data_IF_202513119322
#
_entry.id   IF_202513119322
#
_cell.length_a   1.000
_cell.length_b   1.000
_cell.length_c   1.000
_cell.angle_alpha   90.00
_cell.angle_beta   90.00
_cell.angle_gamma   90.00
#
_symmetry.space_group_name_H-M   'P 1'
#
loop_
_entity.id
_entity.type
_entity.pdbx_description
1 polymer ?
#
# COMPACT_ATOMS: atom_id res chain seq x y z
N UNK A 1 22.65 -10.00 43.75
CA UNK A 1 22.03 -10.58 43.19
C UNK A 1 22.37 -10.41 41.41
N UNK A 2 22.87 -11.53 40.99
CA UNK A 2 24.11 -11.52 39.72
C UNK A 2 22.76 -12.37 38.59
N UNK A 3 22.21 -11.60 37.30
CA UNK A 3 20.86 -11.62 36.62
C UNK A 3 21.97 -12.40 35.36
N UNK A 4 22.31 -13.51 35.98
CA UNK A 4 23.04 -14.30 34.76
C UNK A 4 22.22 -15.30 33.64
N UNK A 5 22.22 -14.47 32.33
CA UNK A 5 21.42 -14.48 31.41
C UNK A 5 22.26 -15.85 30.68
N UNK A 6 21.36 -17.12 31.24
CA UNK A 6 21.87 -18.03 30.42
C UNK A 6 21.41 -18.81 29.44
N UNK A 7 22.09 -19.04 27.93
CA UNK A 7 21.52 -19.49 26.59
C UNK A 7 20.38 -19.82 26.08
N UNK A 8 19.85 -20.80 27.46
CA UNK A 8 18.54 -20.90 27.42
C UNK A 8 17.60 -20.24 27.56
N UNK A 9 17.92 -19.10 28.39
CA UNK A 9 16.85 -18.20 28.95
C UNK A 9 17.15 -16.78 27.50
N UNK A 10 18.42 -17.12 27.05
CA UNK A 10 18.13 -16.28 25.90
C UNK A 10 17.32 -16.26 25.13
N UNK A 11 17.51 -17.40 24.18
CA UNK A 11 17.27 -18.01 23.18
C UNK A 11 15.28 -18.34 23.71
N UNK A 12 14.63 -18.54 24.89
CA UNK A 12 13.51 -18.60 25.22
C UNK A 12 13.16 -17.08 25.33
N UNK A 13 13.41 -15.87 25.57
CA UNK A 13 13.17 -14.50 25.43
C UNK A 13 13.53 -14.00 24.22
N UNK A 14 13.93 -14.45 23.44
CA UNK A 14 14.25 -13.82 22.11
C UNK A 14 12.87 -14.83 21.13
N UNK A 15 12.95 -16.22 21.33
CA UNK A 15 11.28 -16.88 20.54
C UNK A 15 10.63 -15.47 21.05
N UNK A 16 9.94 -15.40 22.39
CA UNK A 16 9.03 -14.79 23.04
C UNK A 16 8.51 -12.94 22.48
N UNK A 17 10.32 -12.28 22.07
CA UNK A 17 10.05 -11.27 21.68
C UNK A 17 9.86 -11.19 19.62
N UNK A 18 10.22 -12.67 19.05
CA UNK A 18 10.10 -12.46 17.62
C UNK A 18 8.69 -12.94 17.21
N UNK A 19 8.02 -13.28 18.59
CA UNK A 19 6.58 -13.91 17.45
C UNK A 19 6.01 -12.86 17.59
N UNK A 20 6.03 -11.46 17.93
CA UNK A 20 5.19 -10.37 17.65
C UNK A 20 5.58 -9.48 16.46
N UNK A 21 6.91 -10.46 15.59
CA UNK A 21 7.50 -9.44 14.52
C UNK A 21 7.04 -9.46 13.16
N UNK A 22 6.05 -10.43 13.01
CA UNK A 22 5.10 -10.63 11.72
C UNK A 22 4.35 -9.09 11.70
N UNK A 23 3.33 -9.22 12.97
CA UNK A 23 2.43 -7.96 13.17
C UNK A 23 2.81 -6.62 12.93
N UNK A 24 4.24 -6.79 13.73
CA UNK A 24 4.80 -5.12 13.96
C UNK A 24 5.53 -4.94 12.19
N UNK A 25 5.50 -6.20 11.58
CA UNK A 25 6.24 -5.67 10.44
C UNK A 25 5.22 -5.48 9.11
N UNK A 26 4.16 -6.10 9.45
CA UNK A 26 2.59 -5.50 8.69
C UNK A 26 2.10 -4.22 8.57
N UNK A 27 2.38 -3.66 10.19
CA UNK A 27 2.28 -2.54 10.26
C UNK A 27 3.27 -1.18 9.83
N UNK A 28 4.29 -1.78 10.13
CA UNK A 28 5.63 -0.77 9.48
C UNK A 28 5.34 -0.93 7.70
N UNK A 29 5.28 -1.92 7.08
CA UNK A 29 4.99 -2.30 5.82
C UNK A 29 3.98 -1.35 4.81
N UNK A 30 3.42 -0.43 5.68
CA UNK A 30 2.50 0.42 4.92
C UNK A 30 1.24 -0.03 4.30
N UNK A 31 0.33 -1.25 5.63
CA UNK A 31 -1.08 -1.40 4.49
C UNK A 31 -1.95 -0.68 4.23
N UNK A 32 -1.57 0.58 4.70
CA UNK A 32 -2.16 1.55 4.52
C UNK A 32 -1.59 2.59 3.98
N UNK A 33 -0.46 2.66 3.43
CA UNK A 33 0.60 3.77 3.14
C UNK A 33 -0.15 4.58 2.16
N UNK A 34 -0.02 5.90 2.01
CA UNK A 34 -0.71 6.73 1.04
C UNK A 34 0.15 6.40 -0.79
N UNK A 35 1.26 6.04 -0.19
CA UNK A 35 2.06 5.77 -2.07
C UNK A 35 1.50 4.29 -2.28
N UNK A 36 0.58 3.74 -1.73
CA UNK A 36 -0.28 2.91 -2.05
C UNK A 36 -1.26 2.84 -3.15
N UNK A 37 -1.68 4.23 -3.26
CA UNK A 37 -2.46 5.41 -3.94
C UNK A 37 -1.94 5.86 -5.09
N UNK A 38 -2.49 5.79 -6.69
CA UNK A 38 -1.74 6.45 -7.63
C UNK A 38 -3.50 7.54 -8.02
N UNK A 39 -3.28 8.84 -7.68
CA UNK A 39 -4.41 10.07 -7.86
C UNK A 39 -4.20 10.00 -9.13
N UNK A 40 -4.97 10.26 -10.66
CA UNK A 40 -4.30 10.81 -11.81
C UNK A 40 -5.61 11.62 -12.38
N UNK A 41 -5.28 12.23 -13.13
CA UNK A 41 -6.73 12.98 -14.49
C UNK A 41 -6.12 12.60 -15.84
N UNK A 42 -7.46 12.25 -16.47
CA UNK A 42 -7.37 11.80 -17.66
C UNK A 42 -7.73 13.32 -19.07
N UNK A 43 -6.53 13.63 -19.26
CA UNK A 43 -6.61 14.50 -20.35
C UNK A 43 -7.10 13.54 -21.89
N UNK A 44 -8.17 14.00 -22.55
CA UNK A 44 -8.77 13.55 -23.68
C UNK A 44 -9.55 11.86 -23.38
N UNK A 45 -10.57 12.36 -23.64
CA UNK A 45 -11.68 10.85 -23.03
C UNK A 45 -12.54 10.07 -23.94
N UNK A 46 -12.37 10.88 -25.43
CA UNK A 46 -12.44 9.91 -26.71
C UNK A 46 -11.62 8.72 -26.49
N UNK A 47 -12.14 7.70 -27.45
CA UNK A 47 -11.96 6.27 -27.88
C UNK A 47 -10.89 5.41 -27.04
N UNK A 48 -9.42 6.57 -26.98
CA UNK A 48 -7.95 5.43 -26.21
C UNK A 48 -8.10 5.97 -24.72
N UNK A 49 -8.83 7.04 -24.84
CA UNK A 49 -8.50 8.13 -23.47
C UNK A 49 -9.72 7.36 -22.61
N UNK A 50 -10.88 7.04 -23.10
CA UNK A 50 -11.95 6.64 -22.32
C UNK A 50 -11.58 4.96 -21.58
N UNK A 51 -11.09 4.11 -22.55
CA UNK A 51 -10.11 2.93 -22.14
C UNK A 51 -9.32 2.71 -21.28
N UNK A 52 -8.31 3.84 -21.32
CA UNK A 52 -7.44 3.82 -20.23
C UNK A 52 -7.71 4.34 -18.93
N UNK A 53 -9.35 5.07 -19.04
CA UNK A 53 -9.70 5.88 -18.08
C UNK A 53 -10.22 4.86 -17.37
N UNK A 54 -11.34 3.96 -18.14
CA UNK A 54 -12.10 2.94 -17.32
C UNK A 54 -11.02 1.56 -17.06
N UNK A 55 -9.41 1.61 -17.55
CA UNK A 55 -8.43 0.33 -16.68
C UNK A 55 -8.22 0.72 -15.44
N UNK A 56 -7.74 2.17 -15.55
CA UNK A 56 -7.02 2.50 -14.32
C UNK A 56 -8.14 2.87 -13.16
N UNK A 57 -9.44 3.11 -13.66
CA UNK A 57 -11.11 3.05 -12.71
C UNK A 57 -11.12 1.40 -11.67
N UNK A 58 -10.54 0.86 -12.85
CA UNK A 58 -11.01 -0.82 -12.18
C UNK A 58 -9.75 -1.18 -11.54
N UNK A 59 -8.37 -0.25 -11.46
CA UNK A 59 -7.19 -0.97 -10.88
C UNK A 59 -7.25 -0.82 -9.50
N UNK A 60 -6.81 -1.71 -8.51
CA UNK A 60 -7.11 -1.89 -7.40
C UNK A 60 -5.87 -0.62 -7.10
N UNK A 61 -5.69 0.38 -6.17
CA UNK A 61 -4.95 1.60 -6.09
C UNK A 61 -4.80 2.68 -6.66
N UNK A 62 -5.51 3.02 -8.07
CA UNK A 62 -5.64 3.22 -8.87
C UNK A 62 -6.97 4.70 -8.42
N UNK A 63 -6.82 5.74 -8.34
CA UNK A 63 -7.86 7.16 -8.58
C UNK A 63 -8.10 7.85 -9.93
N UNK A 64 -9.30 7.29 -10.71
CA UNK A 64 -9.20 8.29 -11.77
C UNK A 64 -10.27 9.88 -11.06
N UNK A 65 -9.58 10.84 -11.06
CA UNK A 65 -10.26 11.88 -10.03
C UNK A 65 -10.51 12.65 -10.66
N UNK A 66 -10.04 12.86 -11.88
CA UNK A 66 -10.46 14.31 -12.49
C UNK A 66 -10.31 13.96 -14.41
N UNK A 67 -11.22 14.48 -15.22
CA UNK A 67 -11.41 14.06 -16.50
C UNK A 67 -11.21 15.72 -17.46
N UNK A 68 -10.79 15.88 -18.33
CA UNK A 68 -10.65 16.85 -19.23
C UNK A 68 -10.42 16.53 -20.39
N UNK A 69 -12.00 16.91 -21.37
CA UNK A 69 -11.63 17.36 -22.38
C UNK A 69 -11.98 18.38 -23.45
N UNK A 70 -11.41 19.08 -24.72
CA UNK A 70 -12.05 20.04 -25.15
C UNK A 70 -13.53 19.75 -25.90
N UNK A 71 -13.77 18.49 -25.89
CA UNK A 71 -15.50 18.50 -26.36
C UNK A 71 -16.10 18.16 -25.02
N UNK A 72 -17.03 18.86 -24.80
CA UNK A 72 -18.16 18.58 -23.53
C UNK A 72 -18.77 17.19 -23.76
N UNK A 73 -18.71 16.47 -25.24
CA UNK A 73 -19.36 15.25 -25.14
C UNK A 73 -18.70 14.17 -24.75
N UNK A 74 -17.69 14.52 -24.70
CA UNK A 74 -16.41 13.09 -24.59
C UNK A 74 -16.97 12.71 -23.11
#
# INVERSE_FOLDING_TARGET
MSFKLNRREFVRRAALATAAAPAVLRAVRGAAAPSNRVVLAVMGTNSRGTALARGFARLEGAEVAWICDVDERA
#
